data_IF_398862089967
#
_entry.id   IF_398862089967
#
_cell.length_a   1.000
_cell.length_b   1.000
_cell.length_c   1.000
_cell.angle_alpha   90.00
_cell.angle_beta   90.00
_cell.angle_gamma   90.00
#
_symmetry.space_group_name_H-M   'P 1'
#
loop_
_entity.id
_entity.type
_entity.pdbx_description
1 polymer ?
#
# COMPACT_ATOMS: atom_id res chain seq x y z
N UNK A 1 -12.06 -9.08 -2.29
CA UNK A 1 -12.51 -7.64 -1.05
C UNK A 1 -13.38 -6.97 -1.17
N UNK A 2 -13.67 -6.23 -0.17
CA UNK A 2 -15.13 -5.33 -0.36
C UNK A 2 -14.11 -4.20 0.35
N UNK A 3 -13.74 -2.99 -1.02
CA UNK A 3 -13.24 -1.92 -0.91
C UNK A 3 -14.17 -0.58 -0.38
N UNK A 4 -15.58 -1.08 -0.89
CA UNK A 4 -16.31 0.33 -0.57
C UNK A 4 -16.43 -0.05 0.86
N UNK A 5 -16.40 -0.86 1.38
CA UNK A 5 -16.48 -1.03 3.29
C UNK A 5 -15.53 -0.46 3.85
N UNK A 6 -14.43 -1.03 3.14
CA UNK A 6 -13.13 -0.11 3.45
C UNK A 6 -12.60 1.14 3.44
N UNK A 7 -13.17 1.57 2.45
CA UNK A 7 -12.97 3.47 2.13
C UNK A 7 -13.55 4.37 3.03
N UNK A 8 -14.88 3.60 3.52
CA UNK A 8 -16.07 4.39 4.01
C UNK A 8 -15.58 4.01 5.17
N UNK A 9 -14.90 3.37 5.69
CA UNK A 9 -14.51 3.30 7.08
C UNK A 9 -13.34 4.08 7.59
N UNK A 10 -11.95 4.51 6.17
CA UNK A 10 -11.03 5.42 6.61
C UNK A 10 -11.94 6.73 5.95
N UNK A 11 -12.88 7.11 5.45
CA UNK A 11 -13.46 8.36 5.12
C UNK A 11 -14.23 8.77 6.27
N UNK A 12 -14.57 8.12 7.84
CA UNK A 12 -14.83 8.57 8.68
C UNK A 12 -14.48 8.33 9.69
N UNK A 13 -12.93 8.07 9.49
CA UNK A 13 -12.04 7.68 10.58
C UNK A 13 -11.30 9.15 10.57
N UNK A 14 -10.87 9.56 12.14
CA UNK A 14 -10.44 10.85 12.93
C UNK A 14 -8.70 10.64 12.75
N UNK A 15 -8.28 9.36 12.69
CA UNK A 15 -6.93 9.32 12.69
C UNK A 15 -7.01 8.51 11.19
N UNK A 16 -5.28 8.22 10.95
CA UNK A 16 -4.48 7.49 9.91
C UNK A 16 -5.04 6.41 9.39
N UNK A 17 -6.12 5.81 8.40
CA UNK A 17 -6.28 4.18 8.50
C UNK A 17 -4.99 3.55 7.86
N UNK A 18 -4.72 2.47 8.85
CA UNK A 18 -3.90 1.38 8.04
C UNK A 18 -4.44 0.58 7.61
N UNK A 19 -4.38 -0.22 6.66
CA UNK A 19 -4.44 -1.40 6.09
C UNK A 19 -3.65 -2.27 5.69
N UNK A 20 -3.34 -3.38 6.02
CA UNK A 20 -2.30 -4.42 5.21
C UNK A 20 -2.87 -5.65 4.17
N UNK A 21 -2.48 -5.80 3.75
CA UNK A 21 -3.25 -6.97 2.54
C UNK A 21 -2.55 -7.81 1.90
N UNK A 22 -2.66 -9.18 1.79
CA UNK A 22 -1.93 -10.04 0.99
C UNK A 22 -3.19 -10.22 -0.06
N UNK A 23 -2.80 -10.03 -1.20
CA UNK A 23 -3.45 -10.05 -2.85
C UNK A 23 -2.60 -10.79 -3.57
N UNK A 24 -3.69 -11.42 -4.53
CA UNK A 24 -2.59 -12.14 -5.56
C UNK A 24 -2.20 -11.33 -6.95
N UNK A 25 -2.70 -10.56 -6.87
CA UNK A 25 -2.25 -9.23 -8.22
C UNK A 25 -1.68 -8.66 -8.37
N UNK A 26 -1.20 -7.86 -8.76
CA UNK A 26 -0.36 -6.90 -8.91
C UNK A 26 -0.55 -5.39 -7.71
N UNK A 27 0.59 -4.17 -7.41
CA UNK A 27 0.38 -2.93 -6.84
C UNK A 27 -0.66 -2.13 -8.11
N UNK A 28 -0.58 -2.36 -9.35
CA UNK A 28 -1.28 -1.16 -10.27
C UNK A 28 -2.73 -2.26 -10.34
N UNK A 29 -2.98 -3.57 -10.14
CA UNK A 29 -4.33 -3.83 -10.44
C UNK A 29 -5.23 -3.65 -9.11
N UNK A 30 -4.76 -3.37 -7.94
CA UNK A 30 -4.48 -3.20 -6.65
C UNK A 30 -5.40 -1.51 -6.31
N UNK A 31 -4.48 -0.76 -7.56
CA UNK A 31 -4.57 0.80 -7.38
C UNK A 31 -5.96 1.09 -8.41
N UNK A 32 -6.00 -0.03 -9.21
CA UNK A 32 -7.31 0.50 -10.42
C UNK A 32 -8.47 0.22 -9.47
N UNK A 33 -8.56 -1.15 -8.62
CA UNK A 33 -9.24 -1.27 -8.08
C UNK A 33 -10.18 -0.69 -6.79
N UNK A 34 -9.20 -0.20 -6.07
CA UNK A 34 -9.28 1.31 -5.08
C UNK A 34 -9.71 2.68 -5.46
N UNK A 35 -8.81 2.90 -6.64
CA UNK A 35 -9.77 4.31 -7.89
C UNK A 35 -11.28 3.68 -8.30
N UNK A 36 -11.52 3.00 -8.41
CA UNK A 36 -13.13 2.71 -9.25
C UNK A 36 -13.99 2.81 -7.72
N UNK A 37 -13.28 2.06 -6.35
CA UNK A 37 -14.13 2.71 -5.45
C UNK A 37 -14.33 3.99 -4.61
N UNK A 38 -12.98 4.55 -5.08
CA UNK A 38 -12.93 6.04 -4.76
C UNK A 38 -13.71 6.63 -5.44
N UNK A 39 -14.33 6.63 -6.52
CA UNK A 39 -15.27 7.58 -7.75
C UNK A 39 -16.61 7.72 -6.81
N UNK A 40 -16.83 6.86 -6.37
CA UNK A 40 -18.48 7.08 -5.44
C UNK A 40 -18.04 7.88 -4.24
N UNK A 41 -16.69 7.82 -3.23
CA UNK A 41 -16.79 8.57 -2.36
C UNK A 41 -15.67 9.58 -1.75
N UNK A 42 -15.05 10.02 -2.82
CA UNK A 42 -14.23 11.11 -3.07
C UNK A 42 -12.58 11.27 -2.03
N UNK A 43 -11.83 11.88 -3.24
CA UNK A 43 -10.52 11.97 -2.36
C UNK A 43 -9.86 13.28 -2.98
N UNK A 44 -8.91 13.83 -1.85
CA UNK A 44 -8.35 14.87 -2.00
C UNK A 44 -6.45 14.43 -3.09
N UNK A 45 -6.20 13.25 -2.67
CA UNK A 45 -4.94 13.38 -3.58
C UNK A 45 -4.77 11.23 -3.37
N UNK A 46 -4.08 10.59 -4.15
CA UNK A 46 -3.21 9.76 -4.16
C UNK A 46 -2.13 9.78 -4.40
N UNK A 47 -1.38 8.92 -3.66
CA UNK A 47 -0.08 8.69 -4.21
C UNK A 47 0.37 7.03 -3.86
N UNK A 48 1.38 6.72 -4.92
CA UNK A 48 1.49 5.39 -4.87
C UNK A 48 3.23 5.43 -4.42
N UNK A 49 3.79 4.42 -3.36
CA UNK A 49 5.03 4.17 -3.06
C UNK A 49 5.40 2.07 -3.43
N UNK A 50 5.56 2.58 -4.99
CA UNK A 50 5.69 1.22 -5.30
C UNK A 50 6.85 1.20 -5.69
N UNK A 51 7.74 -0.36 -5.67
CA UNK A 51 9.31 -0.76 -6.54
C UNK A 51 9.05 -1.88 -7.43
N UNK A 52 9.62 -1.60 -8.09
CA UNK A 52 9.54 -2.71 -9.61
C UNK A 52 9.70 -4.32 -9.15
N UNK A 53 10.29 -4.13 -8.09
CA UNK A 53 11.32 -5.38 -7.55
C UNK A 53 10.87 -5.57 -6.13
N UNK A 54 10.13 -4.86 -5.46
CA UNK A 54 9.72 -5.47 -3.83
C UNK A 54 8.01 -6.10 -4.17
N UNK A 55 8.34 -7.14 -3.33
CA UNK A 55 6.92 -7.81 -2.81
C UNK A 55 5.68 -7.33 -1.89
N UNK A 56 6.42 -5.61 -1.57
CA UNK A 56 5.43 -5.04 -0.36
C UNK A 56 5.22 -3.73 -1.28
N UNK A 57 4.54 -2.79 -1.23
CA UNK A 57 4.38 -1.45 -1.45
C UNK A 57 2.88 -0.44 -0.88
N UNK A 58 2.87 0.70 -0.95
CA UNK A 58 2.32 1.40 -0.31
C UNK A 58 1.15 2.51 -0.87
N UNK A 59 -0.19 2.13 -1.13
CA UNK A 59 -1.16 3.20 -1.91
C UNK A 59 -1.65 4.40 -0.63
N UNK A 60 -1.36 5.50 -0.82
CA UNK A 60 -1.63 6.55 0.14
C UNK A 60 -3.03 7.56 -0.47
N UNK A 61 -3.84 7.55 0.21
CA UNK A 61 -5.20 8.03 -0.19
C UNK A 61 -5.41 9.21 0.61
N UNK A 62 -5.02 10.73 0.15
CA UNK A 62 -5.42 11.51 1.35
C UNK A 62 -6.85 12.15 1.31
N UNK A 63 -7.70 11.52 2.61
CA UNK A 63 -9.24 11.98 2.30
C UNK A 63 -9.42 13.80 2.67
N UNK A 64 -8.31 14.63 2.98
CA UNK A 64 -8.56 15.63 3.33
C UNK A 64 -8.07 15.78 5.22
N UNK A 65 -8.93 15.11 6.10
CA UNK A 65 -8.62 14.84 7.54
C UNK A 65 -7.48 14.01 7.78
N UNK A 66 -7.89 13.36 7.26
CA UNK A 66 -7.17 11.66 7.45
C UNK A 66 -6.56 11.29 6.27
N UNK A 67 -5.56 10.30 6.37
CA UNK A 67 -5.30 9.14 5.68
C UNK A 67 -5.74 7.69 5.44
N UNK A 68 -5.94 7.86 4.14
CA UNK A 68 -6.44 6.30 3.99
C UNK A 68 -4.52 5.41 3.41
N UNK A 69 -4.07 4.23 4.48
CA UNK A 69 -2.50 3.88 3.74
C UNK A 69 -2.89 2.53 3.93
N UNK A 70 -2.68 2.15 2.85
CA UNK A 70 -2.87 0.19 2.06
C UNK A 70 -1.47 -0.02 1.90
N UNK A 71 -0.96 -0.93 2.34
CA UNK A 71 0.06 -1.72 2.15
C UNK A 71 -0.38 -2.87 2.14
N UNK A 72 0.26 -3.15 0.28
CA UNK A 72 -0.14 -4.12 -0.63
C UNK A 72 1.52 -5.15 0.01
N UNK A 73 0.62 -6.33 0.02
CA UNK A 73 1.92 -7.55 0.22
C UNK A 73 1.34 -8.17 -1.00
N UNK A 74 2.17 -8.67 -1.96
CA UNK A 74 2.29 -10.22 -2.49
C UNK A 74 2.01 -11.40 -1.86
N UNK A 75 0.76 -12.43 -2.34
CA UNK A 75 0.59 -13.42 -1.52
C UNK A 75 0.13 -14.16 -2.82
N UNK A 76 -0.41 -15.86 -2.31
CA UNK A 76 -1.07 -16.25 -2.99
C UNK A 76 -2.51 -16.71 -2.49
N UNK A 77 -3.04 -15.78 -1.46
CA UNK A 77 -4.33 -15.75 -1.01
C UNK A 77 -4.86 -14.39 -0.70
N UNK A 78 -6.00 -13.89 -1.13
CA UNK A 78 -6.25 -12.55 -0.07
C UNK A 78 -6.48 -12.82 0.89
N UNK A 79 -6.35 -11.41 1.74
CA UNK A 79 -6.55 -11.61 3.04
C UNK A 79 -6.24 -10.30 3.60
N UNK A 80 -6.68 -9.76 4.92
CA UNK A 80 -6.68 -8.13 5.48
C UNK A 80 -5.92 -9.23 6.33
N UNK A 81 -4.63 -8.68 6.73
CA UNK A 81 -3.78 -8.55 7.93
C UNK A 81 -4.10 -7.83 8.88
N UNK A 82 -4.38 -6.66 8.65
CA UNK A 82 -4.55 -5.43 9.98
C UNK A 82 -5.55 -4.58 8.90
N UNK A 83 -6.08 -3.81 10.11
CA UNK A 83 -6.97 -3.19 9.28
C UNK A 83 -7.49 -1.97 10.86
N UNK A 84 -6.83 -0.92 11.16
CA UNK A 84 -6.71 -0.15 12.03
C UNK A 84 -6.77 1.01 12.20
N UNK A 85 -7.32 1.79 12.99
CA UNK A 85 -6.47 3.63 13.21
C UNK A 85 -5.41 3.51 13.71
N UNK A 86 -4.35 4.72 13.20
CA UNK A 86 -3.12 4.77 13.53
C UNK A 86 -2.98 6.33 13.74
N UNK A 87 -2.23 6.73 14.76
CA UNK A 87 -2.15 7.97 14.97
C UNK A 87 -1.14 8.79 14.20
N UNK A 88 -0.37 8.16 13.77
CA UNK A 88 0.21 8.74 12.79
C UNK A 88 1.23 7.24 12.16
N UNK A 89 1.17 7.90 10.57
CA UNK A 89 2.37 6.82 9.74
C UNK A 89 3.58 7.60 8.95
N UNK A 90 4.30 7.04 9.49
CA UNK A 90 6.17 7.95 8.78
C UNK A 90 6.17 7.04 7.30
N UNK A 91 5.64 7.42 6.54
CA UNK A 91 5.86 7.22 4.65
C UNK A 91 7.24 6.92 4.24
N UNK A 92 7.88 8.08 4.91
CA UNK A 92 9.48 8.07 4.24
C UNK A 92 10.69 6.87 4.92
N UNK A 93 9.87 6.31 6.15
CA UNK A 93 10.45 4.91 6.68
C UNK A 93 10.07 3.88 5.61
N UNK A 94 8.95 3.92 5.18
CA UNK A 94 8.43 3.17 4.48
C UNK A 94 9.76 3.23 3.06
N UNK A 95 9.63 4.06 2.62
CA UNK A 95 9.97 4.65 1.88
C UNK A 95 11.88 3.98 1.63
N UNK A 96 12.11 3.94 2.57
CA UNK A 96 13.68 3.89 2.91
C UNK A 96 13.54 1.94 2.89
N UNK A 97 12.49 1.56 3.38
CA UNK A 97 12.55 -0.32 3.57
C UNK A 97 12.23 -0.77 2.44
N UNK A 98 11.92 -0.14 1.37
CA UNK A 98 11.60 -0.67 0.08
C UNK A 98 12.81 -0.26 -0.38
N UNK A 99 13.54 0.90 -0.56
CA UNK A 99 14.89 1.20 -1.66
C UNK A 99 15.49 0.48 -0.82
N UNK A 100 15.93 -0.21 0.29
CA UNK A 100 16.90 -0.72 0.76
C UNK A 100 17.07 -2.27 0.52
N UNK A 101 15.69 -2.72 0.44
CA UNK A 101 15.27 -4.14 -0.15
C UNK A 101 15.71 -4.27 -1.30
N UNK A 102 15.54 -3.03 -2.09
CA UNK A 102 16.28 -2.96 -3.65
C UNK A 102 17.36 -3.45 -3.47
N UNK A 103 18.40 -2.67 -2.73
CA UNK A 103 19.87 -2.67 -2.62
C UNK A 103 20.39 -4.03 -2.49
N UNK A 104 19.87 -4.59 -1.69
CA UNK A 104 20.09 -5.98 -1.21
C UNK A 104 19.83 -7.13 -2.13
N UNK A 105 18.50 -6.73 -2.70
CA UNK A 105 18.20 -7.49 -4.23
C UNK A 105 19.14 -7.51 -5.46
N UNK A 106 19.77 -6.29 -5.62
CA UNK A 106 20.67 -5.89 -6.84
C UNK A 106 22.10 -6.07 -6.49
N UNK A 107 22.36 -6.05 -4.96
CA UNK A 107 23.79 -6.70 -4.75
C UNK A 107 23.68 -8.15 -5.02
N UNK A 108 22.85 -8.81 -4.34
CA UNK A 108 23.00 -10.66 -4.85
C UNK A 108 22.39 -10.71 -6.10
N UNK A 109 21.88 -9.69 -7.21
CA UNK A 109 21.97 -10.37 -8.86
C UNK A 109 23.54 -9.54 -9.04
N UNK A 110 24.09 -8.95 -8.65
CA UNK A 110 25.58 -8.72 -9.16
C UNK A 110 26.22 -9.98 -8.70
N UNK A 111 26.38 -10.03 -7.74
CA UNK A 111 27.19 -11.07 -7.24
C UNK A 111 26.76 -12.84 -7.66
N UNK A 112 25.77 -12.79 -8.38
CA UNK A 112 25.11 -13.97 -8.88
C UNK A 112 25.89 -14.10 -10.19
N UNK A 113 25.80 -12.91 -10.79
CA UNK A 113 26.56 -13.11 -12.21
C UNK A 113 27.68 -12.45 -12.59
N UNK A 114 28.66 -13.01 -11.63
CA UNK A 114 29.96 -13.07 -11.54
C UNK A 114 30.35 -14.33 -11.33
N UNK A 115 29.74 -15.30 -10.85
CA UNK A 115 30.09 -16.45 -11.11
C UNK A 115 29.04 -17.85 -12.19
#
# INVERSE_FOLDING_TARGET
>A
MDWNYILNKGKNSRKDLLIKLYVDYGPLEMEENVKKALEKIGYNYMVHHWSPYSLNGLLEIGMGKSRILIEWHAGKKESILFMGEVDSYDVSSFDEYISSGNIESSVLRLMRNQY
#
